data_IF_359136825563
#
_entry.id   IF_359136825563
#
_cell.length_a   1.000
_cell.length_b   1.000
_cell.length_c   1.000
_cell.angle_alpha   90.00
_cell.angle_beta   90.00
_cell.angle_gamma   90.00
#
_symmetry.space_group_name_H-M   'P 1'
#
loop_
_entity.id
_entity.type
_entity.pdbx_description
1 polymer ?
#
# COMPACT_ATOMS: atom_id res chain seq x y z
N UNK A 1 10.84 -17.90 -2.46
CA UNK A 1 10.68 -16.95 -1.71
C UNK A 1 10.12 -15.82 -2.33
N UNK A 2 9.10 -14.90 -1.47
CA UNK A 2 8.36 -13.71 -1.70
C UNK A 2 8.72 -12.70 -2.03
N UNK A 3 8.82 -12.00 -2.96
CA UNK A 3 9.58 -10.31 -2.96
C UNK A 3 8.43 -9.49 -3.73
N UNK A 4 8.70 -8.35 -2.66
CA UNK A 4 7.30 -7.49 -3.07
C UNK A 4 8.05 -6.27 -3.88
N UNK A 5 7.46 -6.72 -5.44
CA UNK A 5 7.48 -5.63 -6.62
C UNK A 5 7.26 -4.64 -6.16
N UNK A 6 5.50 -4.46 -6.07
CA UNK A 6 5.26 -3.06 -5.98
C UNK A 6 4.34 -2.86 -4.71
N UNK A 7 4.67 -2.66 -3.77
CA UNK A 7 3.56 -2.13 -2.30
C UNK A 7 2.73 -0.36 -2.84
N UNK A 8 1.54 -1.32 -3.19
CA UNK A 8 0.48 -0.14 -3.71
C UNK A 8 -1.31 -0.31 -3.41
N UNK A 9 -1.48 0.79 -3.04
CA UNK A 9 -2.97 0.46 -2.64
C UNK A 9 -3.95 1.75 -3.61
N UNK A 10 -5.02 1.57 -4.04
CA UNK A 10 -5.87 2.69 -4.07
C UNK A 10 -7.01 3.38 -2.99
N UNK A 11 -7.07 4.42 -2.86
CA UNK A 11 -8.08 4.50 -1.66
C UNK A 11 -9.81 4.57 -1.94
N UNK A 12 -10.62 4.05 -1.47
CA UNK A 12 -11.80 3.86 -2.39
C UNK A 12 -12.63 4.93 -2.23
N UNK A 13 -12.84 5.63 -1.01
CA UNK A 13 -13.01 6.67 -0.77
C UNK A 13 -12.03 8.17 -1.55
N UNK A 14 -11.38 8.65 -1.63
CA UNK A 14 -10.81 9.89 -2.87
C UNK A 14 -10.23 9.41 -4.01
N UNK A 15 -9.98 8.03 -4.27
CA UNK A 15 -9.01 7.55 -5.55
C UNK A 15 -8.29 7.77 -5.48
N UNK A 16 -7.50 8.30 -4.55
CA UNK A 16 -5.93 8.70 -4.47
C UNK A 16 -5.28 6.95 -4.85
N UNK A 17 -4.18 6.97 -5.84
CA UNK A 17 -3.40 5.36 -5.66
C UNK A 17 -2.02 6.04 -4.87
N UNK A 18 -1.99 5.21 -3.71
CA UNK A 18 -0.54 5.69 -3.11
C UNK A 18 0.31 4.55 -3.02
N UNK A 19 1.90 4.54 -2.77
CA UNK A 19 2.96 3.58 -3.00
C UNK A 19 4.13 3.77 -2.04
N UNK A 20 4.37 2.64 -1.75
CA UNK A 20 5.45 2.57 -0.82
C UNK A 20 6.60 2.22 -1.51
N UNK A 21 7.42 3.19 -1.23
CA UNK A 21 9.03 2.46 -2.59
C UNK A 21 9.69 2.14 -1.09
N UNK A 22 10.02 2.08 -0.11
CA UNK A 22 11.24 1.68 0.47
C UNK A 22 10.43 1.77 1.92
N UNK A 23 11.41 0.82 3.28
CA UNK A 23 10.69 -0.06 4.33
C UNK A 23 10.01 0.98 5.54
N UNK A 24 10.31 2.52 5.35
CA UNK A 24 10.28 3.88 5.86
C UNK A 24 9.32 4.43 5.35
N UNK A 25 9.17 4.63 4.18
CA UNK A 25 8.30 5.28 3.29
C UNK A 25 7.11 5.18 3.29
N UNK A 26 6.20 5.79 4.52
CA UNK A 26 4.67 5.41 4.87
C UNK A 26 4.02 6.84 3.96
N UNK A 27 3.21 6.36 3.62
CA UNK A 27 2.25 7.57 2.62
C UNK A 27 0.88 6.85 3.31
N UNK A 28 0.25 8.52 3.00
CA UNK A 28 -0.96 8.56 3.32
C UNK A 28 -1.95 9.19 2.60
N UNK A 29 -3.54 8.61 1.75
CA UNK A 29 -3.74 8.91 1.11
C UNK A 29 -4.24 10.69 1.65
N UNK A 30 -4.64 11.36 0.52
CA UNK A 30 -5.36 12.61 0.70
C UNK A 30 -6.55 12.93 1.53
N UNK A 31 -6.89 12.11 1.49
CA UNK A 31 -8.69 12.07 2.79
C UNK A 31 -8.22 11.81 3.86
N UNK A 32 -7.12 10.91 4.15
CA UNK A 32 -6.33 10.74 5.41
C UNK A 32 -7.37 9.05 5.75
N UNK A 33 -8.04 8.26 5.19
CA UNK A 33 -8.57 7.37 4.73
C UNK A 33 -7.70 5.99 4.86
N UNK A 34 -7.02 5.78 4.49
CA UNK A 34 -6.27 4.81 4.39
C UNK A 34 -4.55 4.85 4.14
N UNK A 35 -3.33 4.41 4.79
CA UNK A 35 -1.95 4.39 4.62
C UNK A 35 -1.19 3.43 4.02
N UNK A 36 -0.41 3.38 3.13
CA UNK A 36 0.75 2.03 3.11
C UNK A 36 2.12 2.89 3.60
N UNK A 37 2.83 1.67 4.05
CA UNK A 37 3.88 1.37 4.60
C UNK A 37 4.93 0.30 4.23
N UNK A 38 6.06 0.02 4.61
CA UNK A 38 6.91 -1.55 4.42
C UNK A 38 7.80 -1.54 3.14
N UNK A 39 7.12 -0.89 2.22
CA UNK A 39 8.42 -1.06 0.96
C UNK A 39 8.14 -2.19 0.57
N UNK A 40 9.08 -3.09 0.27
CA UNK A 40 9.86 -3.91 -0.31
C UNK A 40 9.79 -5.05 0.96
N UNK A 41 9.70 -4.66 1.85
CA UNK A 41 10.35 -5.82 2.99
C UNK A 41 8.72 -6.16 3.32
N UNK A 42 7.71 -5.33 3.52
CA UNK A 42 6.32 -5.78 3.90
C UNK A 42 5.55 -5.14 3.78
N UNK A 43 3.76 -5.48 3.71
CA UNK A 43 2.59 -5.32 3.08
C UNK A 43 2.05 -4.56 4.02
N UNK A 44 2.22 -3.43 4.95
CA UNK A 44 1.61 -2.62 5.94
C UNK A 44 0.66 -1.69 5.64
N UNK A 45 -0.86 -1.85 6.27
CA UNK A 45 -1.72 -1.16 5.95
C UNK A 45 -2.71 -0.56 6.88
N UNK A 46 -3.39 0.56 6.92
CA UNK A 46 -3.60 1.17 7.85
C UNK A 46 -5.37 1.96 7.69
N UNK A 47 -6.25 1.37 8.30
CA UNK A 47 -7.53 1.58 7.84
C UNK A 47 -8.50 0.50 7.53
N UNK A 48 -9.81 0.70 7.63
CA UNK A 48 -10.58 -0.24 6.94
C UNK A 48 -10.43 -0.91 6.47
N UNK A 49 -9.90 -2.15 5.73
CA UNK A 49 -10.16 -3.08 4.89
C UNK A 49 -10.57 -3.02 3.86
N UNK A 50 -12.32 -2.53 3.52
CA UNK A 50 -12.91 -1.68 3.13
C UNK A 50 -12.89 -0.82 2.35
N UNK A 51 -11.65 0.16 2.97
CA UNK A 51 -11.70 1.37 2.38
C UNK A 51 -10.51 1.97 1.22
N UNK A 52 -9.52 0.47 0.85
CA UNK A 52 -8.82 0.49 -0.05
C UNK A 52 -8.86 -0.96 -0.98
N UNK A 53 -7.90 -0.84 -1.98
CA UNK A 53 -8.19 -1.38 -3.10
C UNK A 53 -6.81 -1.92 -2.81
N UNK A 54 -6.07 -3.36 -3.08
CA UNK A 54 -4.90 -4.05 -2.95
C UNK A 54 -4.44 -4.35 -4.41
N UNK A 55 -3.10 -2.96 -4.52
CA UNK A 55 -2.53 -3.40 -6.10
C UNK A 55 -1.73 -3.46 -5.98
N UNK A 56 -0.99 -4.24 -4.96
CA UNK A 56 0.48 -4.27 -5.11
C UNK A 56 0.79 -5.85 -5.72
N UNK A 57 2.25 -5.60 -6.09
CA UNK A 57 2.55 -7.28 -6.94
C UNK A 57 3.56 -7.42 -6.30
N UNK A 58 3.53 -8.82 -6.14
CA UNK A 58 4.71 -9.83 -5.59
C UNK A 58 4.61 -10.84 -6.37
N UNK A 59 6.23 -10.91 -6.31
CA UNK A 59 6.89 -12.55 -7.29
C UNK A 59 6.88 -13.18 -5.81
N UNK A 60 6.36 -14.65 -6.54
CA UNK A 60 6.06 -15.59 -5.49
C UNK A 60 6.65 -17.05 -5.95
N UNK A 61 8.11 -16.82 -6.97
CA UNK A 61 8.82 -17.39 -7.47
C UNK A 61 9.87 -17.70 -6.45
#
# INVERSE_FOLDING_TARGET
MEKIIINRIRCCKCGEIITSHHVHDFKMCGCGTCDVDGGHEYLRRIGDREDWEELSEVDTK
#
